data_IF_050416772056
#
_entry.id   IF_050416772056
#
_cell.length_a   1.000
_cell.length_b   1.000
_cell.length_c   1.000
_cell.angle_alpha   90.00
_cell.angle_beta   90.00
_cell.angle_gamma   90.00
#
_symmetry.space_group_name_H-M   'P 1'
#
loop_
_entity.id
_entity.type
_entity.pdbx_description
1 polymer ?
#
# COMPACT_ATOMS: atom_id res chain seq x y z
N UNK A 1 3.49 -3.27 3.27
CA UNK A 1 3.09 -2.20 4.25
C UNK A 1 2.70 -0.72 3.55
N UNK A 2 2.37 -0.20 4.43
CA UNK A 2 1.98 1.34 4.01
C UNK A 2 2.37 2.41 5.28
N UNK A 3 3.09 3.15 4.37
CA UNK A 3 3.62 3.59 3.40
C UNK A 3 4.78 2.82 2.55
N UNK A 4 5.46 1.82 3.77
CA UNK A 4 6.84 1.82 3.05
C UNK A 4 6.85 1.25 2.25
N UNK A 5 6.03 0.40 1.31
CA UNK A 5 5.69 -0.69 0.78
C UNK A 5 6.11 -1.81 0.28
N UNK A 6 7.19 -2.08 1.95
CA UNK A 6 7.73 -3.35 1.75
C UNK A 6 7.30 -4.87 2.24
N UNK A 7 7.66 -5.93 2.29
CA UNK A 7 6.98 -6.73 2.20
C UNK A 7 8.22 -7.59 3.64
N UNK A 8 7.01 -7.89 4.88
CA UNK A 8 8.09 -8.19 5.66
C UNK A 8 8.69 -9.96 5.32
N UNK A 9 9.92 -10.15 5.48
CA UNK A 9 10.51 -11.56 5.02
C UNK A 9 10.04 -12.32 6.26
N UNK A 10 10.50 -13.98 5.79
CA UNK A 10 10.05 -14.97 6.52
C UNK A 10 10.79 -15.25 8.20
N UNK A 11 11.90 -15.09 7.64
CA UNK A 11 12.86 -14.50 9.33
C UNK A 11 11.96 -13.42 10.17
N UNK A 12 12.04 -12.58 9.83
CA UNK A 12 10.92 -11.32 10.70
C UNK A 12 9.88 -12.16 10.96
N UNK A 13 8.81 -12.76 10.46
CA UNK A 13 7.19 -12.96 11.03
C UNK A 13 7.76 -13.84 11.70
N UNK A 14 8.65 -14.44 11.69
CA UNK A 14 8.63 -16.06 12.22
C UNK A 14 9.42 -15.68 13.67
N UNK A 15 10.22 -14.41 13.76
CA UNK A 15 10.83 -14.24 15.20
C UNK A 15 9.39 -12.90 15.60
N UNK A 16 8.57 -12.44 15.10
CA UNK A 16 7.27 -11.96 15.36
C UNK A 16 6.34 -13.14 16.19
N UNK A 17 6.00 -13.88 14.88
CA UNK A 17 5.17 -15.09 15.54
C UNK A 17 5.65 -15.66 16.98
N UNK A 18 6.48 -16.01 17.07
CA UNK A 18 7.24 -16.74 18.54
C UNK A 18 6.88 -15.39 19.48
N UNK A 19 7.53 -14.52 19.38
CA UNK A 19 7.46 -13.24 20.49
C UNK A 19 5.36 -13.28 20.86
N UNK A 20 4.87 -13.53 19.76
CA UNK A 20 3.59 -13.45 20.03
C UNK A 20 2.61 -14.61 20.74
N UNK A 21 3.26 -16.03 20.40
CA UNK A 21 2.74 -16.88 20.60
C UNK A 21 3.59 -17.21 22.83
N UNK A 22 4.90 -16.94 22.86
CA UNK A 22 5.22 -16.54 23.98
C UNK A 22 4.71 -15.45 25.33
N UNK A 23 3.90 -14.64 24.30
CA UNK A 23 3.36 -13.19 25.54
C UNK A 23 1.59 -13.52 25.40
N UNK A 24 1.29 -14.27 24.44
CA UNK A 24 -0.08 -15.20 24.57
C UNK A 24 -0.80 -14.08 23.82
N UNK A 25 -0.13 -12.96 22.73
CA UNK A 25 -0.53 -11.87 22.34
C UNK A 25 -1.68 -12.35 20.93
N UNK A 26 -2.58 -11.37 20.69
CA UNK A 26 -3.67 -11.41 19.36
C UNK A 26 -2.83 -11.22 18.38
N UNK A 27 -3.22 -11.46 16.72
CA UNK A 27 -2.06 -10.70 15.79
C UNK A 27 -3.26 -10.45 14.54
N UNK A 28 -3.66 -8.86 14.72
CA UNK A 28 -4.55 -8.45 13.20
C UNK A 28 -3.16 -7.85 12.57
N UNK A 29 -3.48 -8.82 10.84
CA UNK A 29 -2.78 -9.08 9.37
C UNK A 29 -3.63 -8.25 8.73
N UNK A 30 -3.23 -6.96 9.12
CA UNK A 30 -3.36 -6.57 7.39
C UNK A 30 -2.94 -6.85 6.26
N UNK A 31 -4.25 -7.58 5.57
CA UNK A 31 -3.13 -7.92 4.00
C UNK A 31 -3.37 -7.07 3.41
N UNK A 32 -4.20 -5.78 3.09
CA UNK A 32 -4.69 -5.17 1.81
C UNK A 32 -4.00 -5.31 0.46
N UNK A 33 -2.54 -5.65 0.78
CA UNK A 33 -1.58 -5.68 -0.77
C UNK A 33 -1.48 -6.66 -0.76
N UNK A 34 -1.62 -7.84 -0.66
CA UNK A 34 -1.39 -9.64 -0.58
C UNK A 34 -1.48 -9.41 -1.78
N UNK A 35 -2.23 -8.89 -2.88
CA UNK A 35 -2.34 -9.53 -3.96
C UNK A 35 -1.40 -9.12 -5.09
N UNK A 36 -0.86 -7.89 -4.98
CA UNK A 36 0.44 -7.22 -5.53
C UNK A 36 1.71 -7.03 -4.66
N UNK A 37 2.81 -8.44 -4.87
CA UNK A 37 3.61 -8.46 -4.83
C UNK A 37 4.63 -8.48 -5.47
N UNK A 38 6.20 -7.84 -5.98
CA UNK A 38 6.62 -7.58 -7.08
C UNK A 38 7.72 -8.19 -6.72
N UNK A 39 8.32 -8.52 -7.96
CA UNK A 39 9.93 -9.55 -8.09
C UNK A 39 10.07 -10.62 -7.46
N UNK A 40 8.93 -11.66 -7.29
CA UNK A 40 8.76 -12.82 -7.25
C UNK A 40 9.64 -13.01 -5.31
N UNK A 41 8.73 -11.64 -4.47
CA UNK A 41 9.53 -11.93 -2.96
C UNK A 41 8.03 -12.52 -2.74
N UNK A 42 8.45 -13.24 -1.55
CA UNK A 42 8.17 -14.16 -0.83
C UNK A 42 6.93 -13.82 0.17
N UNK A 43 5.37 -14.22 -0.44
CA UNK A 43 4.22 -13.64 0.39
C UNK A 43 4.02 -14.41 1.85
N UNK A 44 4.14 -14.48 2.64
CA UNK A 44 4.23 -15.36 4.05
C UNK A 44 3.12 -15.00 4.89
N UNK A 45 1.99 -15.41 4.51
CA UNK A 45 0.44 -15.48 5.78
C UNK A 45 0.86 -15.55 7.34
N UNK A 46 0.76 -14.88 8.37
CA UNK A 46 1.35 -15.12 9.58
C UNK A 46 0.43 -16.73 10.18
N UNK A 47 -1.14 -16.00 10.14
CA UNK A 47 -1.70 -17.37 10.15
C UNK A 47 -1.64 -18.69 9.90
N UNK A 48 -0.25 -19.11 9.36
CA UNK A 48 0.33 -20.42 8.80
C UNK A 48 1.33 -20.80 9.41
N UNK A 49 1.77 -20.00 10.14
CA UNK A 49 3.38 -19.96 10.85
C UNK A 49 2.60 -20.73 12.35
N UNK A 50 3.76 -21.31 12.92
CA UNK A 50 3.54 -22.47 13.87
C UNK A 50 2.58 -21.57 15.16
N UNK A 51 1.53 -22.32 16.03
CA UNK A 51 1.14 -21.77 16.71
C UNK A 51 0.08 -20.11 16.28
N UNK A 52 -0.09 -19.89 15.36
CA UNK A 52 -0.88 -18.51 15.03
C UNK A 52 -2.30 -18.18 14.34
N UNK A 53 -2.32 -19.96 14.09
CA UNK A 53 -3.62 -19.87 13.27
C UNK A 53 -4.94 -19.73 14.62
N UNK A 54 -4.76 -19.96 15.82
CA UNK A 54 -5.87 -19.21 16.92
C UNK A 54 -5.90 -18.40 17.29
N UNK A 55 -4.25 -17.29 17.26
CA UNK A 55 -4.31 -15.96 17.71
C UNK A 55 -4.12 -14.90 16.81
N UNK A 56 -4.52 -15.60 15.18
CA UNK A 56 -4.37 -14.34 13.77
C UNK A 56 -5.72 -14.15 13.08
N UNK A 57 -5.90 -12.62 13.42
CA UNK A 57 -7.22 -11.95 12.70
C UNK A 57 -6.66 -11.70 11.09
N UNK A 58 -7.05 -12.36 10.09
CA UNK A 58 -6.11 -11.47 9.27
C UNK A 58 -7.30 -11.05 8.40
N UNK A 59 -7.26 -9.49 7.59
CA UNK A 59 -7.73 -8.46 7.51
C UNK A 59 -7.07 -8.54 5.79
N UNK A 60 -8.39 -8.45 4.71
CA UNK A 60 -8.12 -8.41 3.58
C UNK A 60 -9.17 -7.51 2.94
N UNK A 61 -8.75 -7.14 1.63
CA UNK A 61 -9.20 -6.36 0.84
C UNK A 61 -9.28 -5.66 -0.53
N UNK A 62 -10.55 -5.95 -1.61
CA UNK A 62 -10.05 -6.16 -2.80
C UNK A 62 -10.42 -4.80 -3.16
N UNK A 63 -10.39 -3.88 -2.73
CA UNK A 63 -10.12 -1.87 -2.67
C UNK A 63 -8.82 -1.86 -3.82
N UNK A 64 -7.61 -3.07 -3.49
CA UNK A 64 -6.57 -2.47 -3.97
C UNK A 64 -5.83 -3.44 -4.60
N UNK A 65 -5.96 -4.53 -4.43
CA UNK A 65 -5.38 -5.29 -5.68
C UNK A 65 -5.95 -5.77 -6.10
N UNK A 66 -7.57 -5.76 -5.82
CA UNK A 66 -8.54 -6.20 -7.04
C UNK A 66 -8.85 -4.67 -7.77
N UNK A 67 -8.42 -3.81 -7.00
CA UNK A 67 -9.09 -2.40 -8.07
C UNK A 67 -10.79 -1.69 -7.54
N UNK A 68 -11.36 -2.51 -6.82
CA UNK A 68 -12.56 -2.70 -6.78
C UNK A 68 -12.92 -1.32 -5.41
N UNK A 69 -12.13 -0.01 -5.14
CA UNK A 69 -12.11 0.30 -3.94
C UNK A 69 -13.39 1.02 -3.62
N UNK A 70 -14.22 1.59 -4.92
CA UNK A 70 -15.45 1.92 -5.00
C UNK A 70 -16.98 1.19 -4.28
N UNK A 71 -16.29 -0.26 -4.45
CA UNK A 71 -17.26 -1.44 -4.14
C UNK A 71 -17.57 -1.53 -2.47
N UNK A 72 -16.42 -1.17 -1.66
CA UNK A 72 -16.35 -1.11 -0.10
C UNK A 72 -16.69 -2.27 0.23
N UNK A 73 -15.74 -3.38 -0.35
CA UNK A 73 -15.85 -4.54 0.24
C UNK A 73 -14.15 -5.12 0.62
N UNK A 74 -14.24 -5.68 1.81
CA UNK A 74 -13.18 -6.89 2.08
C UNK A 74 -13.77 -8.01 2.93
N UNK A 75 -12.70 -8.38 3.74
CA UNK A 75 -12.90 -9.94 3.93
C UNK A 75 -12.24 -9.77 4.85
N UNK A 76 -12.79 -11.05 6.07
CA UNK A 76 -11.82 -11.22 7.43
C UNK A 76 -12.01 -12.79 7.80
N UNK A 77 -10.82 -13.31 7.95
CA UNK A 77 -10.80 -14.53 7.97
C UNK A 77 -9.96 -14.96 9.66
N UNK A 78 -10.29 -16.36 10.22
CA UNK A 78 -9.48 -16.72 11.05
C UNK A 78 -10.48 -18.13 12.00
N UNK A 79 -9.76 -18.71 13.29
CA UNK A 79 -9.97 -19.91 13.63
C UNK A 79 -11.83 -19.17 13.49
N UNK A 80 -12.43 -20.62 13.88
CA UNK A 80 -14.01 -20.38 13.81
C UNK A 80 -14.58 -19.40 15.38
N UNK A 81 -13.43 -19.85 16.41
CA UNK A 81 -14.05 -19.49 17.79
C UNK A 81 -13.72 -18.14 17.52
N UNK A 82 -12.55 -16.85 17.31
CA UNK A 82 -12.91 -15.82 16.75
C UNK A 82 -14.01 -15.06 15.92
N UNK A 83 -13.89 -16.13 14.83
CA UNK A 83 -14.80 -16.02 13.96
C UNK A 83 -16.34 -15.42 14.12
N UNK A 84 -16.47 -16.54 15.30
CA UNK A 84 -18.26 -16.00 16.17
C UNK A 84 -18.11 -14.89 16.35
N UNK A 85 -17.26 -14.84 17.34
CA UNK A 85 -16.96 -13.47 17.95
C UNK A 85 -17.37 -12.21 17.26
N UNK A 86 -16.59 -12.46 15.95
CA UNK A 86 -16.00 -11.26 14.88
C UNK A 86 -17.98 -11.45 14.54
N UNK A 87 -18.60 -12.15 13.97
CA UNK A 87 -19.64 -11.71 13.33
C UNK A 87 -20.88 -11.36 14.20
N UNK A 88 -21.03 -11.88 15.36
CA UNK A 88 -21.82 -11.42 16.13
C UNK A 88 -21.46 -9.62 16.23
N UNK A 89 -20.30 -8.87 16.35
CA UNK A 89 -19.92 -8.14 16.24
C UNK A 89 -19.97 -6.90 15.32
N UNK A 90 -20.04 -7.65 13.63
CA UNK A 90 -19.83 -7.32 12.90
C UNK A 90 -21.68 -7.04 12.43
N UNK A 91 -22.67 -7.87 12.21
CA UNK A 91 -24.28 -7.64 12.55
C UNK A 91 -24.97 -6.54 12.96
N UNK A 92 -23.91 -6.44 14.67
CA UNK A 92 -24.72 -5.11 15.54
C UNK A 92 -24.32 -3.98 15.05
N UNK A 93 -22.81 -3.94 14.51
CA UNK A 93 -22.19 -2.45 14.44
C UNK A 93 -22.54 -2.27 12.89
N UNK A 94 -22.01 -3.04 11.82
CA UNK A 94 -21.67 -2.76 10.43
C UNK A 94 -23.26 -3.14 9.59
N UNK A 95 -23.73 -4.27 10.14
CA UNK A 95 -24.92 -4.72 9.37
C UNK A 95 -24.47 -5.80 8.39
N UNK A 96 -25.46 -5.61 7.27
CA UNK A 96 -24.68 -6.29 5.75
C UNK A 96 -24.33 -6.09 5.04
N UNK A 97 -23.26 -6.60 3.70
CA UNK A 97 -22.67 -5.79 2.95
C UNK A 97 -23.50 -5.43 1.95
N UNK A 98 -23.00 -4.23 0.93
CA UNK A 98 -24.41 -4.57 -0.14
C UNK A 98 -23.86 -5.34 -1.18
N UNK A 99 -25.29 -5.91 -1.12
CA UNK A 99 -25.27 -7.55 -2.01
C UNK A 99 -24.91 -7.51 -3.41
N UNK A 100 -25.21 -6.18 -4.02
CA UNK A 100 -24.30 -5.86 -5.86
C UNK A 100 -23.23 -5.75 -5.42
N UNK A 101 -22.36 -4.70 -4.84
CA UNK A 101 -20.87 -4.69 -4.78
C UNK A 101 -20.31 -5.97 -3.95
N UNK A 102 -21.19 -7.27 -3.64
CA UNK A 102 -20.49 -8.67 -3.55
C UNK A 102 -20.34 -9.29 -4.64
N UNK A 103 -21.60 -9.21 -5.19
CA UNK A 103 -21.94 -10.11 -6.18
C UNK A 103 -20.64 -9.70 -7.56
N UNK A 104 -20.53 -8.20 -7.60
CA UNK A 104 -19.32 -7.85 -8.08
C UNK A 104 -17.79 -8.25 -7.73
N UNK A 105 -17.57 -8.20 -6.69
CA UNK A 105 -16.55 -8.56 -5.67
C UNK A 105 -16.16 -9.94 -6.14
N UNK A 106 -16.90 -10.95 -5.95
CA UNK A 106 -17.11 -12.53 -6.42
C UNK A 106 -16.65 -12.36 -7.72
N UNK A 107 -17.52 -12.43 -8.65
CA UNK A 107 -16.93 -12.12 -10.27
C UNK A 107 -15.75 -11.63 -10.30
N UNK A 108 -15.32 -10.41 -9.89
CA UNK A 108 -13.49 -10.17 -10.11
C UNK A 108 -12.88 -11.21 -9.42
N UNK A 109 -12.82 -11.41 -8.54
CA UNK A 109 -12.26 -12.33 -7.60
C UNK A 109 -11.98 -13.88 -8.43
N UNK A 110 -12.62 -14.12 -8.88
CA UNK A 110 -13.08 -15.52 -10.03
C UNK A 110 -12.31 -15.00 -11.46
N UNK A 111 -12.32 -14.31 -11.51
CA UNK A 111 -11.68 -13.32 -13.17
C UNK A 111 -9.92 -13.82 -12.73
N UNK A 112 -9.73 -14.44 -13.27
CA UNK A 112 -8.23 -14.81 -13.03
C UNK A 112 -7.22 -13.96 -13.93
N UNK A 113 -7.88 -13.65 -15.55
CA UNK A 113 -7.53 -12.64 -16.60
C UNK A 113 -7.77 -11.21 -16.10
N UNK A 114 -8.85 -11.17 -15.52
CA UNK A 114 -8.79 -9.53 -15.32
C UNK A 114 -7.51 -9.37 -13.67
N UNK A 115 -7.59 -10.25 -13.04
CA UNK A 115 -6.50 -10.21 -11.64
C UNK A 115 -4.61 -10.04 -12.09
N UNK A 116 -4.95 -10.86 -13.48
CA UNK A 116 -3.71 -10.62 -14.24
C UNK A 116 -3.21 -9.49 -14.85
N UNK A 117 -4.01 -9.38 -15.51
CA UNK A 117 -4.51 -7.64 -16.69
C UNK A 117 -3.73 -6.44 -15.70
N UNK A 118 -4.82 -6.49 -14.29
CA UNK A 118 -4.71 -5.48 -13.40
C UNK A 118 -2.91 -5.58 -12.52
N UNK A 119 -2.72 -6.79 -12.21
CA UNK A 119 -0.97 -6.82 -11.76
C UNK A 119 -0.13 -6.08 -12.69
N UNK A 120 -0.13 -6.91 -14.07
CA UNK A 120 0.65 -6.26 -15.06
C UNK A 120 0.90 -4.65 -14.96
N UNK A 121 -0.83 -3.97 -15.16
CA UNK A 121 -0.48 -2.99 -15.55
C UNK A 121 -0.28 -2.13 -13.83
N UNK A 122 -0.22 -2.78 -12.46
CA UNK A 122 0.44 -1.71 -11.66
C UNK A 122 1.79 -2.32 -11.25
N UNK A 123 2.58 -3.01 -12.06
CA UNK A 123 3.58 -3.61 -12.08
C UNK A 123 4.17 -2.59 -12.89
N UNK A 124 4.19 -2.19 -14.21
CA UNK A 124 4.15 -1.30 -15.22
C UNK A 124 4.17 0.51 -14.32
N UNK A 125 3.00 1.11 -13.87
CA UNK A 125 2.82 2.20 -13.01
C UNK A 125 3.87 2.02 -11.88
N UNK A 126 4.51 1.08 -11.19
CA UNK A 126 5.59 0.87 -10.00
C UNK A 126 6.77 1.29 -10.81
N UNK A 127 7.21 0.57 -11.82
CA UNK A 127 8.29 0.93 -12.51
C UNK A 127 8.20 2.25 -13.16
N UNK A 128 7.03 3.11 -13.33
CA UNK A 128 7.40 4.49 -14.16
C UNK A 128 7.41 5.54 -13.27
N UNK A 129 7.40 5.17 -11.96
CA UNK A 129 7.20 5.98 -11.12
C UNK A 129 8.69 5.84 -10.27
N UNK A 130 9.39 4.76 -10.44
CA UNK A 130 10.41 4.17 -9.56
C UNK A 130 11.68 4.72 -11.04
N UNK A 131 11.11 4.92 -11.91
CA UNK A 131 11.96 5.74 -13.22
C UNK A 131 12.03 7.36 -13.47
N UNK A 132 10.61 7.89 -12.71
CA UNK A 132 10.57 9.14 -13.31
C UNK A 132 11.41 9.95 -11.99
N UNK A 133 11.29 9.07 -10.26
CA UNK A 133 12.11 9.87 -9.23
C UNK A 133 13.49 9.43 -8.57
N UNK A 134 14.08 8.41 -8.72
CA UNK A 134 15.17 7.65 -8.27
C UNK A 134 16.26 8.83 -8.45
N UNK A 135 16.24 9.16 -9.65
CA UNK A 135 17.52 9.99 -9.84
C UNK A 135 17.39 11.56 -9.82
N UNK A 136 15.94 12.03 -9.11
CA UNK A 136 16.56 13.71 -8.69
C UNK A 136 17.45 13.92 -7.28
N UNK A 137 18.16 14.91 -7.70
CA UNK A 137 18.99 15.35 -6.91
C UNK A 137 18.06 15.37 -5.38
N UNK A 138 18.92 14.98 -4.12
CA UNK A 138 18.30 15.15 -2.91
C UNK A 138 16.71 14.08 -2.61
N UNK A 139 16.59 13.58 -3.49
CA UNK A 139 15.26 12.59 -3.80
C UNK A 139 16.22 10.82 -3.27
N UNK A 140 15.49 10.33 -2.51
CA UNK A 140 15.78 8.54 -1.93
C UNK A 140 14.73 8.06 -2.15
N UNK A 141 14.07 7.04 -2.85
CA UNK A 141 13.32 5.88 -2.61
C UNK A 141 14.22 4.39 -3.23
N UNK A 142 13.24 3.34 -2.64
CA UNK A 142 13.80 2.38 -3.43
C UNK A 142 12.32 1.90 -4.05
N UNK A 143 12.77 0.80 -4.92
CA UNK A 143 11.64 0.10 -5.48
C UNK A 143 10.58 -0.25 -4.80
N UNK A 144 9.62 -0.12 -5.41
CA UNK A 144 8.34 -0.73 -4.51
C UNK A 144 7.84 -1.85 -4.53
N UNK A 145 8.11 -2.67 -3.37
CA UNK A 145 8.03 -3.92 -3.19
C UNK A 145 6.43 -4.82 -3.19
N UNK A 146 5.65 -3.91 -2.75
CA UNK A 146 4.15 -4.22 -2.86
C UNK A 146 3.20 -3.09 -3.28
N UNK A 147 2.15 -3.24 -3.81
CA UNK A 147 0.91 -2.59 -3.46
C UNK A 147 0.82 -1.42 -4.73
N UNK A 148 0.28 -0.08 -4.60
CA UNK A 148 0.07 0.64 -5.45
C UNK A 148 0.80 2.10 -5.11
N UNK A 149 1.59 2.02 -4.14
CA UNK A 149 2.19 3.33 -3.51
C UNK A 149 4.00 3.13 -3.62
N UNK A 150 3.93 4.37 -3.63
CA UNK A 150 5.69 5.11 -4.23
C UNK A 150 5.84 6.13 -2.33
N UNK A 151 7.13 5.73 -2.05
CA UNK A 151 7.83 6.16 -0.85
C UNK A 151 8.97 6.91 -0.81
N UNK A 152 9.00 8.43 -0.95
CA UNK A 152 9.96 9.15 -1.11
C UNK A 152 10.56 9.58 -0.01
N UNK A 153 12.01 9.64 0.32
CA UNK A 153 12.56 10.44 1.03
C UNK A 153 13.26 12.09 0.42
N UNK A 154 12.16 12.57 1.29
CA UNK A 154 12.11 14.55 0.22
C UNK A 154 13.08 15.28 1.29
N UNK A 155 14.00 14.67 3.01
CA UNK A 155 14.05 15.57 3.80
C UNK A 155 15.07 16.65 3.44
N UNK A 156 15.68 16.65 2.35
CA UNK A 156 17.43 17.58 1.27
C UNK A 156 16.47 18.54 1.07
N UNK A 157 15.38 18.43 0.64
CA UNK A 157 14.16 19.60 -0.26
C UNK A 157 13.52 20.25 0.68
N UNK A 158 13.15 20.20 1.62
CA UNK A 158 12.11 20.24 2.77
C UNK A 158 11.54 19.61 3.65
N UNK A 159 10.84 20.17 4.34
CA UNK A 159 9.82 19.03 5.41
C UNK A 159 8.47 18.71 3.94
N UNK A 160 7.86 17.43 4.75
CA UNK A 160 7.28 16.84 3.94
C UNK A 160 5.84 17.72 3.76
N UNK A 161 5.17 18.49 4.32
CA UNK A 161 4.22 19.62 4.20
C UNK A 161 4.75 20.89 3.20
N UNK A 162 5.87 21.39 3.28
CA UNK A 162 6.57 22.12 2.11
C UNK A 162 6.46 21.73 0.75
N UNK A 163 6.82 20.54 0.56
CA UNK A 163 7.00 19.53 -0.49
C UNK A 163 5.55 19.55 -1.40
N UNK A 164 4.70 18.75 -0.06
CA UNK A 164 3.30 18.63 -0.52
C UNK A 164 2.52 19.94 -0.92
N UNK A 165 2.53 21.04 -0.27
CA UNK A 165 2.32 22.57 -0.55
C UNK A 165 3.00 23.14 -1.80
N UNK A 166 4.32 23.14 -2.15
CA UNK A 166 5.08 23.54 -3.34
C UNK A 166 4.51 22.27 -4.51
N UNK A 167 4.50 21.42 -4.58
CA UNK A 167 3.85 20.35 -5.56
C UNK A 167 2.49 20.70 -5.79
N UNK A 168 1.29 21.13 -5.29
CA UNK A 168 0.19 21.40 -5.13
C UNK A 168 0.17 23.05 -5.73
N UNK A 169 0.91 24.08 -5.96
CA UNK A 169 1.19 24.61 -6.53
C UNK A 169 1.70 25.00 -7.52
N UNK A 170 3.13 24.17 -7.98
CA UNK A 170 3.85 24.52 -8.78
C UNK A 170 3.58 23.17 -9.97
N UNK A 171 3.19 21.94 -9.58
CA UNK A 171 2.85 20.77 -10.30
C UNK A 171 1.21 20.57 -10.50
N UNK A 172 0.17 20.93 -9.70
CA UNK A 172 -1.41 21.24 -9.36
C UNK A 172 -1.61 19.87 -9.22
N UNK A 173 -0.46 19.47 -8.11
CA UNK A 173 -0.70 17.45 -7.48
C UNK A 173 -0.56 17.29 -6.30
N UNK A 174 -1.08 16.80 -5.85
CA UNK A 174 -1.36 16.90 -4.64
C UNK A 174 -1.17 14.96 -4.42
N UNK A 175 -0.21 15.17 -3.61
CA UNK A 175 0.50 13.95 -2.79
C UNK A 175 0.38 13.88 -0.95
N UNK A 176 0.91 12.27 -0.66
CA UNK A 176 0.01 12.41 1.00
C UNK A 176 1.82 12.85 1.70
N UNK A 177 1.49 13.65 2.94
CA UNK A 177 2.95 14.06 3.90
C UNK A 177 3.10 13.21 4.22
N UNK A 178 4.09 12.23 4.30
CA UNK A 178 4.67 11.60 5.47
C UNK A 178 4.12 11.51 7.19
N UNK A 179 4.29 12.79 7.36
CA UNK A 179 3.84 13.38 8.99
C UNK A 179 2.94 12.17 9.26
N UNK A 180 1.82 11.88 9.14
CA UNK A 180 0.57 11.08 9.47
C UNK A 180 0.74 9.44 9.82
N UNK A 181 1.78 9.22 9.61
CA UNK A 181 2.54 7.57 9.07
C UNK A 181 4.07 7.87 10.50
N UNK A 182 3.85 8.38 11.03
CA UNK A 182 4.78 8.76 12.69
C UNK A 182 5.77 9.72 12.58
N UNK A 183 6.96 9.23 13.46
CA UNK A 183 8.05 10.40 13.85
C UNK A 183 9.27 9.87 12.54
N UNK A 184 8.99 9.00 11.82
CA UNK A 184 10.00 8.61 10.51
C UNK A 184 9.49 9.16 9.53
N UNK A 185 8.42 9.54 9.04
CA UNK A 185 7.44 9.83 8.07
C UNK A 185 7.88 11.33 7.88
N UNK A 186 8.42 12.14 9.04
CA UNK A 186 8.45 13.77 8.54
C UNK A 186 9.21 14.23 7.41
N UNK A 187 9.97 13.29 6.82
CA UNK A 187 11.13 13.40 5.79
C UNK A 187 10.55 12.79 4.45
N UNK A 188 9.17 12.55 4.83
CA UNK A 188 8.60 11.59 2.93
C UNK A 188 7.28 12.15 2.73
N UNK A 189 7.52 11.60 1.59
CA UNK A 189 5.62 11.80 1.06
C UNK A 189 5.70 10.63 0.15
N UNK A 190 4.64 10.25 0.43
CA UNK A 190 3.42 9.24 -0.23
C UNK A 190 3.25 9.72 -1.35
N UNK A 191 3.25 8.75 -2.98
CA UNK A 191 2.63 8.65 -4.35
C UNK A 191 2.01 7.74 -4.61
N UNK A 192 0.82 7.93 -4.54
CA UNK A 192 -0.26 7.25 -5.55
C UNK A 192 -0.53 6.53 -7.04
N UNK A 193 0.09 5.57 -6.72
CA UNK A 193 0.76 4.98 -8.67
C UNK A 193 -0.29 4.61 -9.11
N UNK A 194 -1.74 4.10 -8.75
CA UNK A 194 -2.36 3.68 -9.32
C UNK A 194 -4.00 4.11 -9.96
N UNK A 195 -3.79 5.51 -9.60
CA UNK A 195 -5.06 6.37 -9.63
C UNK A 195 -5.15 6.87 -10.99
N UNK A 196 -4.61 6.54 -11.90
CA UNK A 196 -4.41 7.16 -13.31
C UNK A 196 -5.33 6.23 -14.20
N UNK A 197 -5.78 7.20 -15.13
CA UNK A 197 -6.40 6.83 -16.22
C UNK A 197 -5.74 5.50 -17.03
N UNK A 198 -4.69 6.73 -17.47
CA UNK A 198 -3.61 5.47 -18.62
C UNK A 198 -2.24 5.75 -17.81
N UNK A 199 -1.55 4.47 -18.76
CA UNK A 199 0.43 4.95 -18.14
C UNK A 199 0.68 6.31 -18.95
N UNK A 200 0.00 6.64 -19.66
CA UNK A 200 0.26 7.83 -20.44
C UNK A 200 -0.36 8.89 -19.52
N UNK A 201 -1.21 9.33 -19.13
CA UNK A 201 -1.88 10.16 -17.89
C UNK A 201 -1.26 10.10 -16.75
N UNK A 202 -0.27 8.71 -16.23
CA UNK A 202 0.72 8.78 -15.12
C UNK A 202 1.56 9.35 -15.89
N UNK A 203 2.65 9.05 -16.30
CA UNK A 203 3.85 9.85 -17.07
C UNK A 203 3.79 11.17 -17.08
N UNK A 204 2.27 11.75 -17.77
CA UNK A 204 2.55 13.22 -18.11
C UNK A 204 2.87 13.75 -16.37
N UNK A 205 1.40 13.39 -15.60
CA UNK A 205 1.81 13.45 -13.91
C UNK A 205 2.65 13.15 -13.45
N UNK A 206 3.62 12.60 -13.79
CA UNK A 206 5.00 11.98 -13.01
C UNK A 206 6.04 13.17 -13.21
N UNK A 207 5.88 13.03 -14.78
CA UNK A 207 6.83 14.57 -15.29
C UNK A 207 6.81 15.89 -14.39
N UNK A 208 5.42 16.23 -14.22
CA UNK A 208 4.96 17.45 -13.64
C UNK A 208 5.69 17.25 -12.01
N UNK A 209 5.40 15.96 -11.63
CA UNK A 209 5.86 16.04 -10.00
C UNK A 209 7.79 15.66 -10.29
N UNK A 210 8.16 15.27 -11.14
CA UNK A 210 9.54 15.63 -11.28
C UNK A 210 10.15 16.95 -11.70
N UNK A 211 9.43 17.40 -12.33
CA UNK A 211 10.19 19.27 -12.41
C UNK A 211 9.87 19.64 -11.32
N UNK A 212 9.18 20.42 -10.54
CA UNK A 212 8.28 20.46 -9.50
C UNK A 212 9.64 20.09 -8.55
N UNK A 213 9.87 18.81 -7.89
CA UNK A 213 11.40 17.94 -7.18
C UNK A 213 12.71 18.83 -7.53
N UNK A 214 12.81 18.99 -8.77
CA UNK A 214 14.13 19.18 -9.63
C UNK A 214 14.26 20.18 -8.80
N UNK A 215 13.54 21.26 -9.66
CA UNK A 215 13.27 22.80 -9.42
C UNK A 215 13.75 23.29 -7.48
N UNK A 216 13.12 21.93 -6.70
CA UNK A 216 13.59 22.27 -5.36
C UNK A 216 14.62 22.09 -5.30
N UNK A 217 15.57 20.95 -5.65
CA UNK A 217 16.85 20.60 -5.94
C UNK A 217 17.95 21.40 -5.86
N UNK A 218 17.36 21.79 -7.03
CA UNK A 218 17.86 23.27 -7.93
C UNK A 218 18.09 24.48 -6.60
N UNK A 219 16.96 25.06 -6.29
CA UNK A 219 16.68 26.19 -5.31
C UNK A 219 17.58 25.50 -4.01
N UNK A 220 17.82 24.26 -3.29
CA UNK A 220 18.50 24.01 -2.26
C UNK A 220 20.16 23.38 -2.24
N UNK A 221 20.59 23.80 -3.85
CA UNK A 221 21.87 24.05 -4.34
C UNK A 221 22.32 22.63 -3.74
N UNK A 222 21.75 21.43 -4.80
CA UNK A 222 21.60 19.83 -4.58
C UNK A 222 21.47 19.44 -6.24
N UNK A 223 21.73 20.26 -7.44
CA UNK A 223 21.85 20.26 -8.55
C UNK A 223 23.09 20.53 -9.56
#
# INVERSE_FOLDING_TARGET
NNPTTTVFRRENLEMLCRFIVEHDLILVSDQAFQDHIFDGIEFVHPCTLPGMWERTVTVCSISKGIGLSGFRIGYVYACAEVMDTLYGGAVNVLGAPCTLSSIGAIAAVQDRAYLQSNFVRLERRRRLAYESFHDIPGVFMRPSESGILSWLNIEKLGTADQVVIRLMKDAGIMVNSGIPYGTQGRGHIRIVTACYASDGDARQRFDRIRAALRKMAEENGLA
#
